data_IF_910317137800
#
_entry.id   IF_910317137800
#
_cell.length_a   1.000
_cell.length_b   1.000
_cell.length_c   1.000
_cell.angle_alpha   90.00
_cell.angle_beta   90.00
_cell.angle_gamma   90.00
#
_symmetry.space_group_name_H-M   'P 1'
#
loop_
_entity.id
_entity.type
_entity.pdbx_description
1 polymer ?
#
# COMPACT_ATOMS: atom_id res chain seq x y z
N UNK A 1 12.19 -2.07 -18.89
CA UNK A 1 12.44 -1.16 -17.80
C UNK A 1 11.95 -2.05 -16.56
N UNK A 2 13.32 -2.34 -15.38
CA UNK A 2 12.63 -2.94 -14.19
C UNK A 2 12.49 -2.29 -13.27
N UNK A 3 11.44 -2.87 -12.91
CA UNK A 3 10.88 -1.68 -11.58
C UNK A 3 11.34 -1.88 -10.71
N UNK A 4 11.70 -1.19 -10.01
CA UNK A 4 12.84 -1.16 -8.58
C UNK A 4 11.84 -2.06 -7.49
N UNK A 5 11.92 -2.83 -6.76
CA UNK A 5 11.49 -3.32 -5.81
C UNK A 5 12.44 -3.49 -4.81
N UNK A 6 12.35 -2.87 -3.41
CA UNK A 6 10.81 -1.86 -3.40
C UNK A 6 10.52 -0.37 -4.46
N UNK A 7 10.13 -0.29 -4.54
CA UNK A 7 9.21 0.94 -5.93
C UNK A 7 9.16 2.12 -4.24
N UNK A 8 10.04 2.84 -4.28
CA UNK A 8 9.66 4.17 -3.58
C UNK A 8 9.13 5.76 -4.26
N UNK A 9 8.05 5.72 -3.76
CA UNK A 9 7.48 6.90 -4.02
C UNK A 9 7.97 8.48 -3.39
N UNK A 10 8.84 8.76 -3.01
CA UNK A 10 9.67 9.52 -2.07
C UNK A 10 8.69 10.31 -1.11
N UNK A 11 8.91 11.27 -1.07
CA UNK A 11 8.90 11.72 0.18
C UNK A 11 7.27 12.85 0.09
N UNK A 12 7.44 12.87 -1.05
CA UNK A 12 6.51 14.06 -1.98
C UNK A 12 5.27 12.84 -2.60
N UNK A 13 4.92 11.68 -1.73
CA UNK A 13 4.02 10.66 -2.59
C UNK A 13 3.02 11.42 -1.55
N UNK A 14 1.73 11.90 -2.42
CA UNK A 14 0.44 11.83 -1.57
C UNK A 14 -0.73 10.79 -1.75
N UNK A 15 -1.99 10.91 -1.80
CA UNK A 15 -2.70 9.61 -1.73
C UNK A 15 -2.86 9.52 -2.96
N UNK A 16 -2.96 10.00 -4.16
CA UNK A 16 -2.95 10.31 -5.99
C UNK A 16 -1.90 9.20 -6.18
N UNK A 17 -0.92 9.71 -5.97
CA UNK A 17 0.46 8.98 -6.10
C UNK A 17 0.56 7.32 -5.90
N UNK A 18 -0.58 6.83 -4.53
CA UNK A 18 -0.30 5.78 -4.20
C UNK A 18 -1.59 5.25 -5.22
N UNK A 19 -2.61 5.64 -5.41
CA UNK A 19 -3.56 4.95 -6.09
C UNK A 19 -3.24 4.81 -7.72
N UNK A 20 -2.04 5.82 -8.17
CA UNK A 20 -1.60 5.48 -9.90
C UNK A 20 -0.73 4.77 -9.93
N UNK A 21 0.10 4.24 -8.53
CA UNK A 21 0.72 3.37 -8.44
C UNK A 21 0.28 1.92 -8.57
N UNK A 22 -0.54 1.97 -7.60
CA UNK A 22 -1.40 0.41 -7.19
C UNK A 22 -2.33 -0.03 -8.78
N UNK A 23 -2.24 1.01 -9.38
CA UNK A 23 -3.31 0.88 -10.89
C UNK A 23 -2.05 0.19 -11.32
N UNK A 24 -0.64 0.82 -11.86
CA UNK A 24 -0.02 0.25 -13.08
C UNK A 24 0.66 -0.95 -12.36
N UNK A 25 0.88 -1.25 -10.98
CA UNK A 25 1.10 -2.53 -10.75
C UNK A 25 0.15 -3.91 -10.59
N UNK A 26 -1.18 -3.31 -10.64
CA UNK A 26 -2.53 -3.97 -10.61
C UNK A 26 -2.48 -4.49 -12.24
N UNK A 27 -2.17 -3.48 -12.94
CA UNK A 27 -2.11 -4.11 -14.24
C UNK A 27 -1.12 -5.08 -15.14
N UNK A 28 0.04 -4.74 -14.01
CA UNK A 28 1.08 -6.08 -14.78
C UNK A 28 1.13 -7.13 -14.34
N UNK A 29 1.05 -8.45 -15.21
CA UNK A 29 0.99 -9.50 -14.77
C UNK A 29 2.12 -10.06 -13.68
N UNK A 30 3.27 -9.60 -13.80
CA UNK A 30 4.15 -9.88 -12.72
C UNK A 30 4.06 -10.79 -11.21
N UNK A 31 3.41 -10.22 -11.22
CA UNK A 31 3.30 -10.02 -9.26
C UNK A 31 1.73 -10.47 -8.50
N UNK A 32 2.11 -11.80 -8.22
CA UNK A 32 0.54 -11.92 -7.11
C UNK A 32 0.53 -12.03 -6.19
N UNK A 33 1.20 -10.91 -5.05
CA UNK A 33 1.54 -9.96 -3.96
C UNK A 33 1.59 -8.39 -4.01
N UNK A 34 1.20 -7.93 -3.34
CA UNK A 34 1.84 -6.46 -3.07
C UNK A 34 1.42 -6.32 -1.55
N UNK A 35 2.46 -5.60 -1.49
CA UNK A 35 2.82 -5.03 0.29
C UNK A 35 2.88 -3.29 -0.26
N UNK A 36 2.33 -2.43 0.61
CA UNK A 36 1.92 -1.02 0.80
C UNK A 36 2.57 -0.69 2.56
N UNK A 37 3.63 0.17 1.83
CA UNK A 37 4.15 0.79 3.12
C UNK A 37 3.37 2.22 3.32
N UNK A 38 3.26 2.44 4.56
CA UNK A 38 2.37 3.91 4.39
C UNK A 38 3.45 4.71 5.77
N UNK A 39 4.37 5.72 5.30
CA UNK A 39 4.34 6.84 6.72
C UNK A 39 3.15 7.81 6.86
N UNK A 40 2.54 8.17 7.59
CA UNK A 40 1.99 9.16 7.35
C UNK A 40 2.30 10.56 7.32
N UNK A 41 2.29 11.23 6.53
CA UNK A 41 2.90 12.23 6.02
C UNK A 41 1.74 13.81 6.10
N UNK A 42 2.03 15.04 5.98
CA UNK A 42 1.09 16.25 5.76
C UNK A 42 0.38 16.01 4.10
N UNK A 43 1.31 15.44 3.36
CA UNK A 43 0.58 15.38 2.01
C UNK A 43 0.28 13.75 1.43
N UNK A 44 0.22 12.97 2.41
CA UNK A 44 -0.82 11.61 2.37
C UNK A 44 -1.03 11.00 3.87
N UNK A 45 -2.05 11.74 4.67
CA UNK A 45 -2.86 11.38 5.84
C UNK A 45 -2.94 9.90 5.88
N UNK A 46 -3.08 9.06 6.71
CA UNK A 46 -2.97 8.02 6.59
C UNK A 46 -4.65 7.18 6.63
N UNK A 47 -5.55 7.74 6.99
CA UNK A 47 -7.27 7.57 6.46
C UNK A 47 -7.49 7.97 5.17
N UNK A 48 -7.31 9.06 5.15
CA UNK A 48 -7.37 9.51 3.53
C UNK A 48 -6.91 8.77 2.57
N UNK A 49 -5.03 8.20 2.62
CA UNK A 49 -4.64 7.39 1.34
C UNK A 49 -5.42 5.69 1.87
N UNK A 50 -5.86 5.66 2.84
CA UNK A 50 -6.53 4.12 3.42
C UNK A 50 -8.03 4.15 2.18
N UNK A 51 -8.77 5.06 2.26
CA UNK A 51 -9.84 4.63 1.99
C UNK A 51 -9.42 5.36 0.26
N UNK A 52 -9.09 5.96 -0.42
CA UNK A 52 -9.01 5.46 -1.65
C UNK A 52 -8.08 4.46 -2.45
N UNK A 53 -6.89 4.16 -1.57
CA UNK A 53 -6.37 2.76 -1.76
C UNK A 53 -7.67 1.58 -1.85
N UNK A 54 -8.81 1.27 -0.87
CA UNK A 54 -9.47 0.56 -0.48
C UNK A 54 -10.26 0.86 -1.84
N UNK A 55 -10.78 1.77 -1.91
CA UNK A 55 -11.75 2.13 -2.89
C UNK A 55 -11.04 1.95 -4.89
N UNK A 56 -9.87 2.22 -4.74
CA UNK A 56 -9.06 1.75 -5.77
C UNK A 56 -9.04 -0.02 -6.29
N UNK A 57 -8.63 -0.32 -5.04
CA UNK A 57 -8.49 -2.04 -4.86
C UNK A 57 -9.90 -2.74 -5.31
N UNK A 58 -10.73 -1.87 -4.49
CA UNK A 58 -12.55 -2.59 -5.10
C UNK A 58 -12.88 -2.45 -6.31
N UNK A 59 -12.33 -1.31 -7.27
CA UNK A 59 -12.89 -0.97 -8.41
C UNK A 59 -12.02 -1.88 -9.40
N UNK A 60 -10.79 -2.42 -9.23
CA UNK A 60 -9.75 -2.99 -9.70
C UNK A 60 -10.64 -4.53 -10.46
N UNK A 61 -10.53 -4.91 -11.27
CA UNK A 61 -10.71 -6.13 -11.46
C UNK A 61 -9.93 -7.46 -11.15
N UNK A 62 -8.73 -7.28 -11.46
CA UNK A 62 -7.86 -7.98 -10.97
C UNK A 62 -7.27 -7.86 -9.34
N UNK A 63 -7.85 -7.05 -8.44
CA UNK A 63 -7.39 -7.30 -7.28
C UNK A 63 -7.88 -8.73 -6.66
N UNK A 64 -8.84 -9.37 -7.21
CA UNK A 64 -8.87 -10.86 -6.66
C UNK A 64 -8.01 -11.65 -6.95
N UNK A 65 -6.94 -11.43 -8.12
CA UNK A 65 -6.22 -12.38 -7.96
C UNK A 65 -4.42 -11.86 -7.41
N UNK A 66 -4.72 -10.58 -6.91
CA UNK A 66 -3.52 -10.02 -6.41
C UNK A 66 -3.72 -9.88 -4.78
N UNK A 67 -2.77 -10.63 -3.85
CA UNK A 67 -2.65 -10.55 -2.32
C UNK A 67 -2.48 -8.92 -1.62
N UNK A 68 -3.11 -7.86 -1.57
CA UNK A 68 -2.81 -6.98 -1.32
C UNK A 68 -2.49 -6.71 0.31
N UNK A 69 -1.35 -6.81 0.84
CA UNK A 69 -1.35 -6.39 1.88
C UNK A 69 -0.98 -4.75 2.20
N UNK A 70 -0.87 -4.63 3.66
CA UNK A 70 -0.98 -2.90 4.23
C UNK A 70 0.28 -2.98 5.44
N UNK A 71 0.60 -2.00 5.86
CA UNK A 71 1.29 -1.77 6.71
C UNK A 71 1.52 0.11 6.97
N UNK A 72 0.99 0.23 7.81
CA UNK A 72 0.41 1.70 8.28
C UNK A 72 1.43 2.16 9.77
N UNK A 73 2.20 2.87 9.23
CA UNK A 73 3.37 3.51 10.48
C UNK A 73 2.14 4.08 11.25
N UNK A 74 2.96 4.13 12.55
CA UNK A 74 2.61 5.37 13.54
C UNK A 74 1.26 4.48 14.36
N UNK A 75 0.93 4.65 15.58
CA UNK A 75 0.08 3.43 16.17
C UNK A 75 -1.04 4.68 16.50
N UNK A 76 -1.39 6.01 16.81
CA UNK A 76 -2.61 6.45 16.91
C UNK A 76 -3.04 7.26 15.35
N UNK A 77 -1.80 7.74 14.13
CA UNK A 77 -2.33 8.70 13.08
C UNK A 77 -2.87 7.49 12.78
N UNK A 78 -2.21 5.60 12.72
CA UNK A 78 -3.13 5.03 11.41
C UNK A 78 -3.75 3.99 12.11
N UNK A 79 -4.39 4.18 13.45
CA UNK A 79 -5.50 3.54 14.19
C UNK A 79 -6.58 3.23 13.21
N UNK A 80 -7.30 4.15 12.87
CA UNK A 80 -8.89 4.37 11.86
C UNK A 80 -8.47 4.13 10.27
N UNK A 81 -6.97 4.13 9.62
CA UNK A 81 -7.00 3.39 8.44
C UNK A 81 -6.79 2.44 8.91
N UNK A 82 -6.09 1.27 10.15
CA UNK A 82 -6.20 -0.03 10.24
C UNK A 82 -7.49 -0.67 10.10
N UNK A 83 -8.27 -0.04 11.23
CA UNK A 83 -10.16 -0.03 11.19
C UNK A 83 -10.68 -0.44 10.16
N UNK A 84 -10.31 0.90 8.70
CA UNK A 84 -10.96 0.63 7.60
C UNK A 84 -10.31 -0.49 6.80
N UNK A 85 -9.44 -1.05 7.08
CA UNK A 85 -8.58 -2.27 6.15
C UNK A 85 -9.22 -3.49 6.50
N UNK A 86 -9.04 -3.67 8.25
CA UNK A 86 -9.38 -4.76 8.29
C UNK A 86 -11.61 -5.11 8.05
N UNK A 87 -12.16 -3.30 7.93
CA UNK A 87 -13.65 -3.42 7.49
C UNK A 87 -13.65 -4.38 5.74
N UNK A 88 -12.72 -3.46 5.51
CA UNK A 88 -12.46 -3.44 4.13
C UNK A 88 -11.79 -5.72 3.48
N UNK A 89 -11.43 -6.24 4.11
CA UNK A 89 -10.99 -7.59 4.39
C UNK A 89 -9.35 -7.93 4.29
N UNK A 90 -8.55 -6.22 3.83
CA UNK A 90 -7.52 -6.38 3.92
C UNK A 90 -6.43 -6.50 4.70
N UNK A 91 -5.78 -7.46 4.63
CA UNK A 91 -4.90 -7.75 5.64
C UNK A 91 -3.92 -6.88 5.97
N UNK A 92 -3.38 -6.34 7.10
CA UNK A 92 -2.73 -5.11 7.94
C UNK A 92 -1.64 -5.69 8.63
N UNK A 93 -0.90 -5.54 8.06
CA UNK A 93 1.00 -5.84 9.61
C UNK A 93 0.99 -4.79 10.29
N UNK A 94 0.91 -4.63 11.71
CA UNK A 94 0.83 -3.77 12.82
C UNK A 94 2.60 -3.70 12.19
N UNK A 95 3.18 -2.54 11.96
CA UNK A 95 4.47 -2.28 12.33
C UNK A 95 5.12 -1.99 13.65
N UNK A 96 5.72 -2.96 14.23
CA UNK A 96 6.34 -2.87 15.39
C UNK A 96 7.71 -1.24 15.21
N UNK A 97 7.23 -0.46 16.27
CA UNK A 97 7.43 1.02 16.45
C UNK A 97 9.66 1.53 15.22
N UNK A 98 8.79 1.79 14.33
CA UNK A 98 10.11 1.75 13.46
C UNK A 98 10.42 3.35 13.48
N UNK A 99 11.30 3.78 14.30
CA UNK A 99 11.62 5.26 14.64
C UNK A 99 12.42 5.55 13.08
N UNK A 100 12.53 5.83 12.32
CA UNK A 100 13.71 5.90 11.31
C UNK A 100 12.96 6.33 9.80
N UNK A 101 12.52 7.28 9.38
CA UNK A 101 12.21 7.81 8.11
C UNK A 101 11.07 7.59 7.88
N UNK A 102 10.94 8.74 6.89
CA UNK A 102 9.16 8.80 6.44
C UNK A 102 9.23 7.95 5.03
N UNK A 103 9.62 6.90 5.17
CA UNK A 103 9.85 5.98 3.67
C UNK A 103 8.28 5.88 3.69
N UNK A 104 8.03 6.26 1.97
CA UNK A 104 6.73 5.59 1.20
C UNK A 104 6.69 4.59 0.14
N UNK A 105 6.45 3.49 0.32
CA UNK A 105 7.19 2.49 -0.12
C UNK A 105 5.56 1.70 -0.90
N UNK A 106 6.37 0.58 -2.03
CA UNK A 106 5.50 -0.16 -2.35
C UNK A 106 6.16 -1.78 -2.59
N UNK A 107 6.44 -2.88 -2.14
CA UNK A 107 6.66 -4.05 -2.37
C UNK A 107 5.57 -4.61 -3.34
N UNK A 108 6.66 -5.33 -4.47
CA UNK A 108 5.86 -6.24 -5.38
C UNK A 108 6.61 -7.40 -5.08
N UNK A 109 5.43 -8.55 -4.48
CA UNK A 109 6.37 -9.80 -4.44
C UNK A 109 6.07 -10.73 -5.95
N UNK A 110 6.83 -10.84 -6.78
CA UNK A 110 6.84 -11.73 -7.64
C UNK A 110 5.60 -13.16 -7.56
N UNK A 111 5.81 -14.10 -8.68
CA UNK A 111 5.48 -15.38 -8.78
C UNK A 111 6.66 -16.03 -7.79
N UNK A 112 6.24 -16.85 -6.74
CA UNK A 112 7.03 -18.22 -6.83
C UNK A 112 6.69 -18.91 -7.46
N UNK A 113 8.32 -19.44 -8.26
CA UNK A 113 8.09 -20.54 -9.25
C UNK A 113 7.87 -21.77 -8.20
N UNK A 114 6.63 -22.48 -8.84
CA UNK A 114 5.88 -24.14 -8.37
C UNK A 114 7.45 -24.56 -8.19
#
# INVERSE_FOLDING_TARGET
MAISNPLDLRDDASSEHYVKTLDILLHSQDFDALMVIHSPSAAAPATESAQVLIEAVKHHPRSKYVSLLTNWCGEHSSQEARRLFSEAGLPTYAAASYSGRNHHCFYAYGRVPA
#
